data_IF_567998769524
#
_entry.id   IF_567998769524
#
_cell.length_a   1.000
_cell.length_b   1.000
_cell.length_c   1.000
_cell.angle_alpha   90.00
_cell.angle_beta   90.00
_cell.angle_gamma   90.00
#
_symmetry.space_group_name_H-M   'P 1'
#
loop_
_entity.id
_entity.type
_entity.pdbx_description
1 polymer ?
#
# COMPACT_ATOMS: atom_id res chain seq x y z
N UNK A 1 -18.55 27.30 40.34
CA UNK A 1 -17.66 26.33 40.33
C UNK A 1 -18.26 25.00 40.08
N UNK A 2 -17.65 24.37 39.50
CA UNK A 2 -18.60 23.29 38.82
C UNK A 2 -19.14 23.41 37.66
N UNK A 3 -18.75 23.73 36.67
CA UNK A 3 -19.12 23.30 35.04
C UNK A 3 -17.82 22.70 34.23
N UNK A 4 -17.42 21.91 35.25
CA UNK A 4 -16.08 21.44 34.78
C UNK A 4 -16.27 20.21 34.69
N UNK A 5 -17.26 19.13 34.87
CA UNK A 5 -17.47 17.93 35.20
C UNK A 5 -18.38 17.65 33.96
N UNK A 6 -19.34 18.20 33.35
CA UNK A 6 -19.93 17.55 32.44
C UNK A 6 -19.38 17.15 30.93
N UNK A 7 -17.99 17.06 31.25
CA UNK A 7 -17.17 16.65 29.46
C UNK A 7 -16.97 15.53 29.91
N UNK A 8 -16.69 15.00 31.13
CA UNK A 8 -15.82 13.95 31.39
C UNK A 8 -16.22 12.11 30.82
N UNK A 9 -17.39 11.77 30.49
CA UNK A 9 -17.97 10.76 29.83
C UNK A 9 -18.75 10.31 28.41
N UNK A 10 -18.52 11.35 27.64
CA UNK A 10 -18.58 10.58 26.29
C UNK A 10 -17.90 9.20 26.24
N UNK A 11 -18.30 8.42 26.16
CA UNK A 11 -18.30 6.93 27.05
C UNK A 11 -17.77 6.98 25.07
N UNK A 12 -16.40 6.47 24.81
CA UNK A 12 -16.24 5.75 23.49
C UNK A 12 -17.46 4.51 23.01
N UNK A 13 -17.72 5.09 21.86
CA UNK A 13 -18.69 4.10 21.30
C UNK A 13 -18.20 3.29 19.85
N UNK A 14 -17.72 2.21 20.16
CA UNK A 14 -17.13 1.71 18.85
C UNK A 14 -17.51 1.85 17.17
N UNK A 15 -17.41 1.97 16.26
CA UNK A 15 -18.00 1.96 14.95
C UNK A 15 -18.80 -0.02 14.71
N UNK A 16 -20.15 0.15 14.48
CA UNK A 16 -21.06 -0.60 14.13
C UNK A 16 -20.07 -1.34 13.21
N UNK A 17 -19.91 -2.96 13.58
CA UNK A 17 -19.64 -3.36 12.38
C UNK A 17 -20.04 -3.61 10.94
N UNK A 18 -18.91 -3.34 9.88
CA UNK A 18 -19.78 -3.47 8.50
C UNK A 18 -20.63 -4.13 7.74
N UNK A 19 -20.49 -5.33 8.01
CA UNK A 19 -21.38 -6.26 8.24
C UNK A 19 -22.82 -6.17 7.92
N UNK A 20 -23.23 -5.52 9.66
CA UNK A 20 -24.25 -5.19 10.10
C UNK A 20 -25.24 -3.98 9.30
N UNK A 21 -24.18 -3.26 8.92
CA UNK A 21 -24.68 -1.99 8.31
C UNK A 21 -24.94 -2.15 6.80
N UNK A 22 -24.51 -3.21 6.12
CA UNK A 22 -24.75 -3.75 4.88
C UNK A 22 -25.51 -4.15 4.55
N UNK A 23 -26.12 -5.57 5.98
CA UNK A 23 -27.12 -5.82 6.58
C UNK A 23 -28.82 -5.38 6.12
N UNK A 24 -28.66 -3.92 6.25
CA UNK A 24 -29.66 -3.28 6.04
C UNK A 24 -30.53 -2.81 7.54
N UNK A 25 -29.97 -3.14 8.39
CA UNK A 25 -30.75 -3.22 9.99
C UNK A 25 -30.44 -1.31 10.56
N UNK A 26 -30.32 -0.74 9.57
CA UNK A 26 -30.23 0.92 10.02
C UNK A 26 -31.40 1.18 10.91
N UNK A 27 -30.81 2.53 11.83
CA UNK A 27 -31.89 3.33 12.14
C UNK A 27 -32.11 4.27 11.14
N UNK A 28 -33.78 4.78 10.86
CA UNK A 28 -34.04 5.46 10.29
C UNK A 28 -33.79 6.96 11.36
N UNK A 29 -33.23 7.80 12.33
CA UNK A 29 -32.56 8.55 12.45
C UNK A 29 -31.64 9.27 11.67
N UNK A 30 -31.47 10.45 11.08
CA UNK A 30 -30.71 11.13 10.39
C UNK A 30 -29.15 11.29 11.42
N UNK A 31 -29.65 11.65 12.73
CA UNK A 31 -28.60 12.12 13.70
C UNK A 31 -27.97 10.94 14.09
N UNK A 32 -28.56 9.69 13.73
CA UNK A 32 -27.58 8.20 14.55
C UNK A 32 -26.53 7.69 13.30
N UNK A 33 -27.62 7.87 11.95
CA UNK A 33 -26.61 8.14 10.90
C UNK A 33 -25.37 8.88 10.14
N UNK A 34 -25.50 10.11 10.77
CA UNK A 34 -24.67 11.24 10.50
C UNK A 34 -23.44 10.35 11.87
N UNK A 35 -24.02 10.31 12.81
CA UNK A 35 -22.88 9.83 14.06
C UNK A 35 -22.03 8.59 13.72
N UNK A 36 -22.62 7.17 12.91
CA UNK A 36 -22.45 6.37 12.42
C UNK A 36 -21.53 6.46 11.66
N UNK A 37 -21.46 7.13 10.58
CA UNK A 37 -21.12 7.57 9.01
C UNK A 37 -19.46 8.54 9.80
N UNK A 38 -19.66 9.18 10.53
CA UNK A 38 -18.20 9.71 11.15
C UNK A 38 -17.34 8.60 11.83
N UNK A 39 -17.98 8.01 12.77
CA UNK A 39 -17.18 6.99 13.31
C UNK A 39 -16.55 6.08 12.69
N UNK A 40 -17.48 5.62 11.31
CA UNK A 40 -17.13 5.07 10.09
C UNK A 40 -15.58 5.47 9.11
N UNK A 41 -15.53 6.86 9.11
CA UNK A 41 -15.08 7.85 8.54
C UNK A 41 -13.30 7.56 9.20
N UNK A 42 -13.93 7.82 10.33
CA UNK A 42 -12.47 7.90 11.27
C UNK A 42 -12.05 6.53 11.33
N UNK A 43 -12.80 5.46 11.60
CA UNK A 43 -12.12 4.37 11.01
C UNK A 43 -11.32 3.69 9.56
N UNK A 44 -11.62 4.24 9.00
CA UNK A 44 -11.16 4.13 7.75
C UNK A 44 -9.85 4.83 7.57
N UNK A 45 -10.33 5.79 8.34
CA UNK A 45 -8.37 6.92 8.58
C UNK A 45 -7.68 5.90 9.08
N UNK A 46 -7.71 5.28 10.34
CA UNK A 46 -7.12 4.80 11.24
C UNK A 46 -6.76 3.21 10.16
N UNK A 47 -7.23 2.88 9.36
CA UNK A 47 -7.02 1.29 8.47
C UNK A 47 -6.11 2.19 7.84
N UNK A 48 -6.09 3.44 7.13
CA UNK A 48 -5.34 3.82 5.81
C UNK A 48 -3.76 4.06 6.40
N UNK A 49 -3.68 4.43 8.20
CA UNK A 49 -2.59 4.76 8.64
C UNK A 49 -1.88 3.09 9.19
N UNK A 50 -2.85 2.35 9.65
CA UNK A 50 -2.16 1.27 9.56
C UNK A 50 -1.48 0.72 8.62
N UNK A 51 -2.10 0.67 7.70
CA UNK A 51 -2.00 -0.01 6.52
C UNK A 51 -0.50 0.94 6.13
N UNK A 52 0.02 1.83 5.55
CA UNK A 52 1.29 2.71 5.72
C UNK A 52 2.20 2.14 6.91
N UNK A 53 1.66 2.38 7.82
CA UNK A 53 2.97 1.79 9.28
C UNK A 53 3.46 0.14 8.49
N UNK A 54 2.29 -0.72 8.39
CA UNK A 54 2.81 -2.38 8.13
C UNK A 54 3.46 -2.21 6.78
N UNK A 55 3.33 -1.16 5.48
CA UNK A 55 4.45 -1.43 4.65
C UNK A 55 5.03 -0.60 4.35
N UNK A 56 5.84 -0.06 5.94
CA UNK A 56 6.89 0.42 5.91
C UNK A 56 7.98 -0.03 6.61
N UNK A 57 7.22 -1.57 7.41
CA UNK A 57 7.56 -2.52 8.27
C UNK A 57 7.75 -3.64 7.14
N UNK A 58 7.22 -3.77 6.38
CA UNK A 58 7.38 -4.51 5.37
C UNK A 58 6.35 -6.58 5.88
N UNK A 59 5.29 -5.93 6.76
CA UNK A 59 4.84 -6.44 7.19
C UNK A 59 3.24 -6.95 5.62
N UNK A 60 2.72 -8.05 5.99
CA UNK A 60 1.03 -8.70 5.30
C UNK A 60 0.12 -7.48 5.40
N UNK A 61 -0.22 -6.67 4.45
CA UNK A 61 -1.44 -5.75 4.50
C UNK A 61 -2.84 -6.53 4.31
N UNK A 62 -2.98 -7.56 3.64
CA UNK A 62 -3.90 -8.18 2.56
C UNK A 62 -5.17 -8.01 3.45
N UNK A 63 -5.10 -8.95 4.48
CA UNK A 63 -6.30 -8.62 5.78
C UNK A 63 -6.89 -7.11 6.41
N UNK A 64 -5.91 -6.03 6.81
CA UNK A 64 -6.52 -4.93 6.54
C UNK A 64 -6.92 -4.48 5.66
N UNK A 65 -6.46 -4.60 4.27
CA UNK A 65 -6.97 -4.06 3.13
C UNK A 65 -8.24 -4.39 2.28
N UNK A 66 -8.93 -5.66 3.00
CA UNK A 66 -9.79 -6.34 3.19
C UNK A 66 -10.90 -5.65 3.84
N UNK A 67 -10.43 -5.39 5.45
CA UNK A 67 -11.35 -4.66 6.01
C UNK A 67 -11.29 -3.12 5.83
N UNK A 68 -10.72 -2.66 5.36
CA UNK A 68 -10.66 -1.45 4.73
C UNK A 68 -12.13 -1.17 3.69
N UNK A 69 -12.03 -1.99 2.41
CA UNK A 69 -12.83 -2.19 1.76
C UNK A 69 -14.49 -2.51 2.41
N UNK A 70 -14.50 -3.11 3.19
CA UNK A 70 -15.82 -3.56 3.96
C UNK A 70 -16.46 -2.26 5.01
N UNK A 71 -15.34 -1.45 5.49
CA UNK A 71 -15.93 0.00 5.83
C UNK A 71 -15.89 1.02 4.86
N UNK A 72 -15.80 0.72 3.65
CA UNK A 72 -15.62 1.86 2.54
C UNK A 72 -17.23 1.38 1.81
N UNK A 73 -17.39 0.25 1.82
CA UNK A 73 -18.79 -0.34 1.31
C UNK A 73 -20.02 0.36 2.50
N UNK A 74 -19.95 0.16 3.80
CA UNK A 74 -20.40 0.70 4.92
C UNK A 74 -20.76 2.10 4.96
N UNK A 75 -19.73 3.09 4.53
CA UNK A 75 -20.04 4.32 4.50
C UNK A 75 -20.53 4.34 3.07
N UNK A 76 -20.36 3.82 2.31
CA UNK A 76 -21.49 4.47 1.14
C UNK A 76 -22.81 4.01 1.24
N UNK A 77 -23.34 2.98 1.59
CA UNK A 77 -24.83 2.18 2.22
C UNK A 77 -24.94 3.16 3.37
N UNK A 78 -24.63 3.56 4.38
CA UNK A 78 -24.86 5.26 4.83
C UNK A 78 -25.05 6.25 4.37
N UNK A 79 -24.58 6.94 3.79
CA UNK A 79 -24.48 7.93 2.69
C UNK A 79 -25.59 7.98 1.72
N UNK A 80 -25.94 6.57 1.40
CA UNK A 80 -26.99 6.55 0.55
C UNK A 80 -28.45 5.96 0.92
N UNK A 81 -28.50 5.74 2.85
CA UNK A 81 -29.76 6.04 3.39
C UNK A 81 -29.88 7.43 3.92
N UNK A 82 -28.80 8.28 4.16
CA UNK A 82 -28.99 9.24 4.35
C UNK A 82 -29.36 9.69 3.15
N UNK A 83 -29.26 9.86 2.15
CA UNK A 83 -29.76 10.92 0.78
C UNK A 83 -30.87 10.53 0.65
N UNK A 84 -31.25 8.95 1.03
CA UNK A 84 -32.80 8.81 0.79
C UNK A 84 -33.78 9.91 1.61
N UNK A 85 -33.37 9.41 2.94
CA UNK A 85 -34.06 10.09 4.10
C UNK A 85 -34.20 11.86 3.76
N UNK A 86 -33.00 12.45 3.45
CA UNK A 86 -33.02 13.62 2.97
C UNK A 86 -33.90 14.11 1.82
N UNK A 87 -34.26 13.29 0.60
CA UNK A 87 -34.98 13.14 -0.42
C UNK A 87 -36.40 12.85 -0.02
N UNK A 88 -36.87 11.73 1.07
CA UNK A 88 -38.15 12.01 1.48
C UNK A 88 -38.85 13.04 2.25
N UNK A 89 -37.69 13.91 2.99
CA UNK A 89 -37.84 15.14 3.85
C UNK A 89 -38.13 16.14 3.05
N UNK A 90 -37.57 16.72 1.86
CA UNK A 90 -37.59 17.14 1.01
C UNK A 90 -38.87 16.95 -0.16
N UNK A 91 -38.74 15.55 -0.61
CA UNK A 91 -39.76 15.78 -1.43
C UNK A 91 -41.80 15.44 -0.78
N UNK A 92 -41.72 15.69 0.28
CA UNK A 92 -43.08 16.55 1.10
C UNK A 92 -43.42 17.43 0.48
N UNK A 93 -42.44 18.42 0.02
CA UNK A 93 -43.01 19.89 -0.35
C UNK A 93 -43.21 19.66 -1.84
N UNK A 94 -43.26 18.99 -2.54
CA UNK A 94 -43.53 19.22 -4.09
C UNK A 94 -44.31 18.01 -4.65
N UNK A 95 -45.35 17.52 -4.08
CA UNK A 95 -46.54 16.86 -4.75
C UNK A 95 -47.65 17.54 -5.77
N UNK A 96 -46.65 17.90 -6.60
CA UNK A 96 -47.70 18.26 -8.07
C UNK A 96 -47.47 18.10 -9.14
N UNK A 97 -48.12 16.64 -9.50
CA UNK A 97 -48.85 16.22 -10.52
C UNK A 97 -48.30 16.32 -11.93
N UNK A 98 -47.28 16.19 -12.69
CA UNK A 98 -47.54 15.83 -13.89
C UNK A 98 -47.53 14.10 -14.36
N UNK A 99 -48.60 13.95 -14.59
CA UNK A 99 -49.15 12.51 -15.02
C UNK A 99 -48.95 13.48 -16.56
N UNK A 100 -48.10 12.24 -17.25
CA UNK A 100 -47.67 12.22 -18.70
C UNK A 100 -46.36 11.69 -19.39
N UNK A 101 -46.95 11.08 -19.79
CA UNK A 101 -45.89 9.91 -20.51
C UNK A 101 -44.76 10.24 -21.53
N UNK A 102 -43.98 11.09 -21.37
CA UNK A 102 -43.00 11.47 -21.74
C UNK A 102 -41.92 11.28 -21.24
N UNK A 103 -40.97 9.97 -21.76
CA UNK A 103 -39.91 9.71 -20.74
C UNK A 103 -38.84 10.98 -19.93
N UNK A 104 -39.05 10.92 -18.61
CA UNK A 104 -38.36 11.96 -17.80
C UNK A 104 -37.17 12.06 -18.46
N UNK A 105 -36.55 13.40 -18.16
CA UNK A 105 -34.88 13.11 -18.56
C UNK A 105 -34.09 12.10 -17.62
N UNK A 106 -34.64 11.83 -16.08
CA UNK A 106 -34.34 11.33 -15.52
C UNK A 106 -34.10 9.64 -16.09
N UNK A 107 -34.80 9.30 -15.95
CA UNK A 107 -35.24 7.59 -17.73
C UNK A 107 -34.41 7.69 -18.82
N UNK A 108 -34.29 8.74 -19.62
CA UNK A 108 -33.19 9.14 -20.64
C UNK A 108 -31.70 8.94 -19.54
N UNK A 109 -31.51 9.47 -18.91
CA UNK A 109 -30.24 9.80 -18.07
C UNK A 109 -29.71 8.10 -17.59
N UNK A 110 -30.79 7.22 -16.79
CA UNK A 110 -30.59 6.13 -16.06
C UNK A 110 -30.47 5.22 -17.26
N UNK A 111 -31.37 5.74 -18.78
CA UNK A 111 -30.76 4.29 -19.62
C UNK A 111 -29.99 4.50 -20.20
N UNK A 112 -28.83 5.79 -20.08
CA UNK A 112 -27.97 6.01 -20.61
C UNK A 112 -26.38 5.00 -19.49
N UNK A 113 -26.75 5.63 -18.29
CA UNK A 113 -26.30 5.01 -17.49
C UNK A 113 -26.18 3.24 -17.49
N UNK A 114 -27.08 2.50 -17.34
CA UNK A 114 -27.54 1.41 -17.93
C UNK A 114 -26.71 1.02 -19.30
N UNK A 115 -27.06 1.80 -20.28
CA UNK A 115 -25.82 1.35 -21.42
C UNK A 115 -24.70 1.22 -21.14
N UNK A 116 -23.81 2.32 -20.56
CA UNK A 116 -22.71 2.88 -20.43
C UNK A 116 -21.94 1.42 -19.25
N UNK A 117 -22.74 1.31 -18.04
CA UNK A 117 -22.43 0.03 -17.30
C UNK A 117 -22.53 -1.23 -17.78
N UNK A 118 -23.63 -1.51 -18.93
CA UNK A 118 -23.16 -2.70 -19.18
C UNK A 118 -22.71 -2.87 -20.22
N UNK A 119 -22.40 -2.00 -21.31
CA UNK A 119 -20.95 -1.59 -22.09
C UNK A 119 -19.60 -1.92 -21.13
N UNK A 120 -19.30 -1.23 -19.97
CA UNK A 120 -17.96 -1.38 -19.24
C UNK A 120 -18.43 -2.87 -18.43
N UNK A 121 -19.15 -3.66 -18.60
CA UNK A 121 -19.16 -4.67 -17.72
C UNK A 121 -18.92 -5.51 -18.87
N UNK A 122 -19.10 -5.65 -20.21
CA UNK A 122 -18.91 -6.52 -21.60
C UNK A 122 -17.34 -5.93 -21.90
N UNK A 123 -16.75 -4.80 -21.92
CA UNK A 123 -15.59 -4.69 -21.96
C UNK A 123 -14.58 -5.14 -20.92
N UNK A 124 -15.11 -5.19 -19.60
CA UNK A 124 -14.15 -5.72 -18.65
C UNK A 124 -13.98 -7.16 -18.59
N UNK A 125 -15.37 -8.24 -19.09
CA UNK A 125 -15.36 -9.42 -19.43
C UNK A 125 -14.41 -10.09 -21.05
N UNK A 126 -14.15 -9.07 -21.36
CA UNK A 126 -13.24 -9.08 -22.74
C UNK A 126 -12.27 -9.28 -22.50
N UNK A 127 -11.69 -8.13 -21.54
CA UNK A 127 -10.16 -7.88 -20.81
C UNK A 127 -9.77 -9.08 -20.37
N UNK A 128 -10.65 -9.40 -19.27
CA UNK A 128 -10.47 -10.72 -18.52
C UNK A 128 -10.08 -12.01 -19.44
N UNK A 129 -11.14 -12.27 -20.75
CA UNK A 129 -10.67 -13.44 -21.64
C UNK A 129 -9.03 -13.45 -22.21
N UNK A 130 -8.84 -11.84 -22.90
CA UNK A 130 -7.92 -11.77 -23.14
C UNK A 130 -6.86 -12.58 -22.13
N UNK A 131 -6.38 -11.44 -21.05
CA UNK A 131 -5.37 -11.97 -20.30
C UNK A 131 -5.53 -13.25 -20.12
N UNK A 132 -6.41 -14.07 -19.76
CA UNK A 132 -6.28 -15.61 -19.43
C UNK A 132 -5.19 -16.19 -20.63
N UNK A 133 -6.51 -15.63 -21.41
CA UNK A 133 -5.80 -16.11 -22.74
C UNK A 133 -4.25 -16.13 -22.78
N UNK A 134 -3.50 -14.94 -22.84
CA UNK A 134 -2.08 -14.32 -22.91
C UNK A 134 -1.44 -15.45 -21.45
N UNK A 135 -1.97 -15.51 -20.50
CA UNK A 135 -1.57 -16.27 -19.48
C UNK A 135 -1.48 -17.38 -20.07
N UNK A 136 -2.32 -18.26 -20.42
CA UNK A 136 -2.27 -19.75 -21.13
C UNK A 136 -1.62 -19.48 -22.01
N UNK A 137 -0.95 -18.43 -23.52
CA UNK A 137 0.20 -18.54 -24.40
C UNK A 137 1.39 -18.72 -23.36
N UNK A 138 1.66 -17.38 -22.52
CA UNK A 138 2.72 -17.26 -21.98
C UNK A 138 2.99 -19.00 -21.03
N UNK A 139 2.02 -19.10 -20.38
CA UNK A 139 2.11 -20.94 -19.78
C UNK A 139 2.83 -21.74 -20.46
N UNK A 140 2.16 -22.16 -22.03
CA UNK A 140 2.63 -22.55 -23.02
C UNK A 140 3.86 -22.53 -23.31
N UNK A 141 3.98 -21.33 -24.03
CA UNK A 141 5.36 -21.05 -24.64
C UNK A 141 6.31 -21.24 -23.17
N UNK A 142 6.09 -21.00 -21.99
CA UNK A 142 7.39 -21.46 -21.12
C UNK A 142 7.29 -22.96 -20.33
N UNK A 143 6.47 -23.84 -20.93
CA UNK A 143 6.61 -25.08 -20.98
C UNK A 143 7.19 -25.84 -22.50
N UNK A 144 7.01 -24.97 -23.57
CA UNK A 144 8.12 -25.14 -24.59
C UNK A 144 9.48 -25.10 -24.38
N UNK A 145 9.51 -23.89 -23.94
CA UNK A 145 10.91 -23.47 -24.09
C UNK A 145 11.74 -23.89 -22.67
N UNK A 146 11.12 -24.72 -21.56
CA UNK A 146 11.97 -25.68 -20.28
C UNK A 146 12.01 -26.99 -21.14
N UNK A 147 11.32 -27.38 -22.58
CA UNK A 147 11.33 -28.71 -22.69
C UNK A 147 12.34 -28.40 -24.05
N UNK A 148 12.48 -27.27 -24.97
CA UNK A 148 13.97 -26.73 -25.88
C UNK A 148 15.12 -27.10 -24.83
N UNK A 149 14.89 -25.83 -23.61
CA UNK A 149 16.49 -25.61 -22.94
C UNK A 149 16.61 -26.95 -22.27
N UNK A 150 15.85 -28.30 -21.89
CA UNK A 150 16.33 -29.50 -21.35
C UNK A 150 17.60 -29.76 -22.67
N UNK A 151 16.78 -30.08 -23.79
CA UNK A 151 17.92 -30.36 -24.73
C UNK A 151 19.43 -29.43 -24.78
N UNK A 152 19.46 -28.37 -24.71
CA UNK A 152 20.43 -27.61 -24.87
C UNK A 152 21.53 -27.27 -23.45
N UNK A 153 21.33 -27.72 -22.14
CA UNK A 153 21.25 -27.80 -20.62
C UNK A 153 22.97 -28.04 -20.78
N UNK A 154 23.60 -28.89 -21.16
CA UNK A 154 25.09 -29.08 -20.94
C UNK A 154 26.11 -27.97 -21.34
N UNK A 155 25.40 -27.09 -22.05
CA UNK A 155 26.44 -25.76 -22.20
C UNK A 155 26.51 -24.84 -21.15
N UNK A 156 25.10 -24.73 -20.35
CA UNK A 156 24.39 -24.17 -19.13
C UNK A 156 25.45 -24.27 -18.53
N UNK A 157 25.31 -25.54 -17.74
CA UNK A 157 26.01 -25.86 -16.37
C UNK A 157 27.48 -25.47 -16.01
N UNK A 158 28.46 -25.88 -17.77
CA UNK A 158 29.71 -25.28 -17.64
C UNK A 158 29.77 -23.63 -17.45
N UNK A 159 28.62 -23.01 -18.45
CA UNK A 159 29.20 -21.82 -18.53
C UNK A 159 28.86 -20.59 -16.72
N UNK A 160 27.60 -21.93 -16.29
CA UNK A 160 27.33 -20.94 -14.56
C UNK A 160 28.26 -21.25 -13.74
N UNK A 161 29.52 -22.70 -14.23
CA UNK A 161 31.14 -23.24 -13.15
C UNK A 161 31.87 -22.03 -13.60
N UNK A 162 31.89 -21.33 -14.58
CA UNK A 162 32.80 -20.47 -15.08
C UNK A 162 32.45 -19.51 -14.30
N UNK A 163 31.35 -18.93 -14.35
CA UNK A 163 30.75 -17.17 -13.60
C UNK A 163 31.43 -17.76 -11.95
N UNK A 164 31.04 -18.86 -11.62
CA UNK A 164 30.87 -18.89 -10.23
C UNK A 164 32.12 -19.36 -10.35
N UNK A 165 33.71 -19.94 -10.24
CA UNK A 165 34.99 -19.64 -10.43
C UNK A 165 35.81 -18.44 -10.84
N UNK A 166 35.21 -17.40 -11.18
CA UNK A 166 35.79 -16.49 -11.79
C UNK A 166 35.05 -15.29 -10.63
N UNK A 167 33.52 -15.57 -9.98
CA UNK A 167 33.19 -14.75 -9.06
C UNK A 167 34.41 -15.01 -7.76
N UNK A 168 34.20 -16.52 -7.46
CA UNK A 168 35.55 -16.85 -6.44
C UNK A 168 36.47 -15.97 -6.37
N UNK A 169 37.58 -15.82 -7.94
CA UNK A 169 38.88 -15.40 -8.27
C UNK A 169 38.85 -13.70 -7.63
N UNK A 170 37.50 -13.45 -8.20
CA UNK A 170 37.54 -11.83 -8.01
C UNK A 170 37.33 -11.09 -6.74
N UNK A 171 36.50 -12.30 -5.59
CA UNK A 171 36.24 -12.14 -4.22
C UNK A 171 37.51 -12.46 -3.38
N UNK A 172 38.41 -13.54 -3.74
CA UNK A 172 40.05 -13.48 -3.60
C UNK A 172 40.95 -12.26 -3.42
N UNK A 173 40.58 -11.79 -4.87
CA UNK A 173 41.33 -10.72 -5.26
C UNK A 173 41.10 -9.05 -4.48
N UNK A 174 39.70 -9.13 -3.99
CA UNK A 174 39.21 -8.06 -3.88
C UNK A 174 39.50 -8.38 -1.83
N UNK A 175 39.58 -9.31 -1.51
CA UNK A 175 40.01 -9.56 -0.21
C UNK A 175 41.30 -9.66 0.47
N UNK A 176 42.29 -9.64 -0.47
CA UNK A 176 44.01 -9.75 -0.70
C UNK A 176 43.61 -8.24 -0.85
N UNK A 177 43.17 -7.43 -1.53
CA UNK A 177 43.51 -5.85 -1.95
C UNK A 177 43.09 -5.24 -0.31
N UNK A 178 41.79 -5.67 0.38
CA UNK A 178 41.34 -5.23 1.62
C UNK A 178 42.35 -5.75 2.92
N UNK A 179 43.33 -6.77 2.34
CA UNK A 179 44.40 -7.06 3.66
C UNK A 179 45.44 -6.06 3.73
N UNK A 180 45.80 -5.65 2.46
CA UNK A 180 46.63 -4.72 1.91
C UNK A 180 46.52 -3.26 2.61
N UNK A 181 45.19 -2.80 2.23
CA UNK A 181 44.90 -1.71 2.49
C UNK A 181 45.09 -1.33 4.02
N UNK A 182 44.36 -2.41 4.50
CA UNK A 182 44.52 -2.40 6.15
C UNK A 182 45.79 -2.76 6.56
N UNK A 183 47.00 -3.20 6.03
CA UNK A 183 48.49 -2.89 6.24
C UNK A 183 49.02 -1.59 5.93
N UNK A 184 48.40 -1.49 5.09
CA UNK A 184 49.16 0.06 4.59
C UNK A 184 48.50 1.64 5.47
N UNK A 185 47.40 0.81 6.10
CA UNK A 185 46.63 2.10 7.03
C UNK A 185 47.23 1.86 8.21
N UNK A 186 47.77 0.83 8.60
CA UNK A 186 48.35 0.12 9.97
C UNK A 186 49.61 0.78 10.30
N UNK A 187 50.56 0.99 8.85
CA UNK A 187 51.78 1.15 8.42
C UNK A 187 52.04 3.07 8.68
N UNK A 188 50.94 3.78 7.95
CA UNK A 188 50.94 5.11 8.18
C UNK A 188 50.35 5.55 9.48
N UNK A 189 49.65 4.88 9.97
CA UNK A 189 49.52 5.15 11.73
C UNK A 189 50.64 5.27 12.28
N UNK A 190 51.65 4.23 12.10
CA UNK A 190 52.53 4.27 12.72
C UNK A 190 54.03 5.05 12.75
N UNK A 191 53.69 5.45 11.20
CA UNK A 191 54.44 6.60 10.84
C UNK A 191 54.13 7.89 11.51
N UNK A 192 52.80 8.19 11.09
CA UNK A 192 52.44 9.41 11.78
C UNK A 192 52.46 9.44 13.46
N UNK A 193 52.37 8.69 14.27
CA UNK A 193 52.58 8.36 15.59
C UNK A 193 54.09 8.54 15.76
N UNK A 194 55.15 8.40 14.91
CA UNK A 194 56.76 8.37 15.21
C UNK A 194 56.58 9.82 14.87
N UNK A 195 56.29 10.49 13.76
CA UNK A 195 56.40 11.89 13.37
C UNK A 195 55.62 12.81 14.70
N UNK A 196 55.01 12.81 14.87
CA UNK A 196 54.01 13.42 16.23
C UNK A 196 55.34 13.52 17.46
N UNK A 197 55.77 11.77 17.36
CA UNK A 197 56.94 12.17 18.74
C UNK A 197 57.64 12.89 18.70
N UNK A 198 58.52 12.23 17.57
CA UNK A 198 59.86 13.46 17.46
C UNK A 198 59.23 14.40 16.80
N UNK A 199 58.03 15.51 16.68
CA UNK A 199 58.11 17.01 17.00
C UNK A 199 58.03 17.18 18.39
N UNK A 200 57.35 16.54 18.67
CA UNK A 200 57.52 16.72 20.53
C UNK A 200 58.53 17.01 21.12
N UNK A 201 59.62 15.73 21.00
CA UNK A 201 61.27 15.71 21.50
C UNK A 201 61.69 16.50 21.13
N UNK A 202 61.85 17.52 19.85
CA UNK A 202 62.39 18.06 19.00
C UNK A 202 62.37 19.22 20.19
N UNK A 203 60.65 19.66 19.92
CA UNK A 203 60.30 20.92 20.92
C UNK A 203 60.79 20.99 22.25
N UNK A 204 60.83 19.40 22.93
CA UNK A 204 61.42 20.17 23.72
C UNK A 204 62.91 20.03 24.46
N UNK A 205 63.82 19.44 23.81
CA UNK A 205 65.24 19.74 23.51
C UNK A 205 65.43 21.36 23.21
N UNK A 206 64.38 22.27 22.61
CA UNK A 206 64.74 23.58 22.37
C UNK A 206 64.56 24.65 23.30
N UNK A 207 63.45 24.53 24.01
CA UNK A 207 63.00 24.82 25.19
C UNK A 207 63.89 24.30 26.53
N UNK A 208 64.96 23.53 26.63
CA UNK A 208 66.09 23.14 27.46
C UNK A 208 67.09 23.52 27.51
N UNK A 209 67.51 24.99 26.57
CA UNK A 209 68.38 25.40 26.25
C UNK A 209 68.66 26.73 27.02
N UNK A 210 67.76 27.36 28.07
CA UNK A 210 68.00 28.61 28.69
C UNK A 210 68.62 27.89 30.16
#
# INVERSE_FOLDING_TARGET
MICGLFLLTQIYVAPKSPKIICEGNLSDSEEELLSEERKQRSRLQQLHLHIKELRELNLPTKQIEEELWDVQTAITVLCRKLKSIRLENSGKIETRKNDGLTPTLEMFEEKQLLAACTALREDIARHKLEIISLDQCLYGMNENKNTETFKNNDDSEYREDYWRDECRKEEKERDDLLSEIVSLRNDCCQLRAQIELNAVKKLTLLVTRF
#
